data_IF_921763662784
#
_entry.id   IF_921763662784
#
_cell.length_a   1.000
_cell.length_b   1.000
_cell.length_c   1.000
_cell.angle_alpha   90.00
_cell.angle_beta   90.00
_cell.angle_gamma   90.00
#
_symmetry.space_group_name_H-M   'P 1'
#
loop_
_entity.id
_entity.type
_entity.pdbx_description
1 polymer ?
#
# COMPACT_ATOMS: atom_id res chain seq x y z
N UNK A 1 16.75 -11.27 -11.69
CA UNK A 1 15.67 -10.20 -12.04
C UNK A 1 16.29 -9.34 -11.29
N UNK A 2 15.67 -7.81 -12.40
CA UNK A 2 16.18 -6.53 -11.44
C UNK A 2 15.34 -6.09 -10.67
N UNK A 3 15.39 -5.72 -9.07
CA UNK A 3 14.89 -5.05 -8.46
C UNK A 3 14.06 -3.75 -8.94
N UNK A 4 13.01 -3.73 -8.60
CA UNK A 4 12.06 -2.83 -9.51
C UNK A 4 11.23 -2.58 -10.47
N UNK A 5 11.98 -4.06 -11.58
CA UNK A 5 11.59 -4.01 -13.07
C UNK A 5 10.64 -4.76 -13.07
N UNK A 6 11.01 -5.73 -12.00
CA UNK A 6 9.32 -7.12 -11.85
C UNK A 6 8.60 -6.97 -10.94
N UNK A 7 7.99 -7.46 -10.66
CA UNK A 7 6.19 -7.59 -9.76
C UNK A 7 6.25 -9.12 -9.85
N UNK A 8 5.94 -9.45 -8.54
CA UNK A 8 5.96 -10.76 -8.21
C UNK A 8 4.32 -11.39 -9.18
N UNK A 9 4.89 -12.86 -9.29
CA UNK A 9 3.90 -13.69 -9.78
C UNK A 9 2.59 -14.22 -8.79
N UNK A 10 3.11 -14.10 -7.21
CA UNK A 10 2.09 -13.94 -6.43
C UNK A 10 0.50 -12.73 -6.47
N UNK A 11 0.68 -11.87 -6.90
CA UNK A 11 -0.32 -10.80 -7.44
C UNK A 11 -1.30 -11.52 -8.20
N UNK A 12 -1.30 -12.49 -9.04
CA UNK A 12 -1.92 -13.26 -9.22
C UNK A 12 -3.30 -13.73 -8.61
N UNK A 13 -4.34 -13.57 -8.74
CA UNK A 13 -5.58 -14.01 -7.75
C UNK A 13 -5.53 -15.62 -8.66
N UNK A 14 -6.04 -16.21 -7.47
CA UNK A 14 -6.37 -17.47 -7.95
C UNK A 14 -8.07 -17.34 -8.54
N UNK A 15 -8.10 -19.04 -8.74
CA UNK A 15 -9.97 -19.03 -9.50
C UNK A 15 -10.67 -18.68 -8.42
N UNK A 16 -10.40 -18.67 -7.31
CA UNK A 16 -11.61 -19.08 -6.25
C UNK A 16 -11.65 -17.35 -5.80
N UNK A 17 -10.97 -16.87 -6.08
CA UNK A 17 -10.78 -14.88 -5.65
C UNK A 17 -12.55 -14.71 -5.66
N UNK A 18 -13.70 -14.84 -5.99
CA UNK A 18 -14.52 -14.40 -6.00
C UNK A 18 -15.89 -15.07 -5.02
N UNK A 19 -14.85 -15.79 -4.32
CA UNK A 19 -15.61 -16.80 -3.32
C UNK A 19 -15.57 -15.62 -1.97
N UNK A 20 -14.45 -15.44 -1.86
CA UNK A 20 -14.32 -14.55 -0.52
C UNK A 20 -14.69 -13.11 -0.70
N UNK A 21 -16.08 -12.85 -0.52
CA UNK A 21 -16.71 -12.10 -0.64
C UNK A 21 -16.45 -11.09 0.64
N UNK A 22 -16.61 -10.07 0.82
CA UNK A 22 -16.40 -8.71 1.71
C UNK A 22 -18.35 -8.75 1.62
N UNK A 23 -18.83 -8.39 2.80
CA UNK A 23 -20.36 -7.59 2.46
C UNK A 23 -20.17 -6.60 3.55
N UNK A 24 -20.80 -5.09 2.97
CA UNK A 24 -20.25 -3.81 3.79
C UNK A 24 -21.91 -3.30 3.79
N UNK A 25 -22.06 -3.16 5.11
CA UNK A 25 -23.65 -2.76 5.27
C UNK A 25 -23.35 -1.19 5.81
N UNK A 26 -23.28 -0.59 4.52
CA UNK A 26 -22.97 1.62 4.34
C UNK A 26 -23.60 1.77 3.45
N UNK A 27 -24.34 2.72 3.11
CA UNK A 27 -24.56 3.22 2.42
C UNK A 27 -23.61 4.40 1.34
N UNK A 28 -22.54 4.97 1.83
CA UNK A 28 -21.42 5.24 1.34
C UNK A 28 -19.99 4.96 1.67
N UNK A 29 -19.41 4.77 0.28
CA UNK A 29 -18.15 4.42 0.36
C UNK A 29 -17.06 4.93 0.08
N UNK A 30 -16.08 5.50 0.59
CA UNK A 30 -14.45 5.85 0.14
C UNK A 30 -13.76 4.94 0.43
N UNK A 31 -13.56 4.54 -1.36
CA UNK A 31 -12.74 3.69 -1.59
C UNK A 31 -10.96 5.15 -2.10
N UNK A 32 -10.00 4.69 -1.25
CA UNK A 32 -8.96 5.65 -1.42
C UNK A 32 -8.05 4.64 -2.10
N UNK A 33 -7.45 5.61 -3.36
CA UNK A 33 -6.29 5.24 -4.23
C UNK A 33 -4.71 5.04 -3.04
N UNK A 34 -4.03 5.06 -3.69
CA UNK A 34 -2.86 5.09 -3.18
C UNK A 34 -2.33 6.51 -2.14
N UNK A 35 -2.35 6.05 -0.76
CA UNK A 35 -1.95 7.05 0.42
C UNK A 35 -0.65 7.43 0.09
N UNK A 36 0.37 6.64 0.00
CA UNK A 36 1.53 6.88 -0.16
C UNK A 36 2.15 7.61 1.61
N UNK A 37 1.54 7.28 2.50
CA UNK A 37 1.70 8.01 3.31
C UNK A 37 1.61 9.40 3.89
N UNK A 38 0.79 10.10 3.58
CA UNK A 38 0.09 11.00 3.75
C UNK A 38 -0.91 10.90 4.44
N UNK A 39 -0.58 11.54 6.02
CA UNK A 39 -1.00 11.53 7.20
C UNK A 39 -2.38 12.61 7.16
N UNK A 40 -2.22 13.62 6.19
CA UNK A 40 -3.19 15.16 6.67
C UNK A 40 -3.87 14.65 5.38
N UNK A 41 -3.54 13.72 4.28
CA UNK A 41 -5.01 13.40 3.90
C UNK A 41 -5.81 12.32 4.65
N UNK A 42 -5.08 11.51 5.03
CA UNK A 42 -5.78 10.12 5.85
C UNK A 42 -6.58 10.58 7.15
N UNK A 43 -6.49 12.22 7.86
CA UNK A 43 -6.89 12.76 8.60
C UNK A 43 -8.24 13.51 7.97
N UNK A 44 -8.30 14.32 6.91
CA UNK A 44 -9.31 14.72 6.16
C UNK A 44 -10.11 13.43 5.81
N UNK A 45 -10.03 12.30 5.47
CA UNK A 45 -10.24 11.24 4.88
C UNK A 45 -11.63 10.27 6.06
N UNK A 46 -11.02 10.24 6.64
CA UNK A 46 -10.80 9.87 8.47
C UNK A 46 -12.13 10.83 9.40
N UNK A 47 -12.03 12.46 8.57
CA UNK A 47 -12.99 13.32 9.36
C UNK A 47 -14.19 13.10 8.72
N UNK A 48 -14.01 13.24 7.09
CA UNK A 48 -15.20 12.97 6.22
C UNK A 48 -16.13 12.17 6.54
N UNK A 49 -15.41 10.35 6.43
CA UNK A 49 -15.93 9.39 6.59
C UNK A 49 -16.59 9.44 7.54
N UNK A 50 -16.39 9.59 8.83
CA UNK A 50 -17.07 9.89 10.10
C UNK A 50 -18.02 10.80 10.01
N UNK A 51 -18.30 11.69 9.30
CA UNK A 51 -19.21 12.70 8.99
C UNK A 51 -20.52 12.45 8.31
N UNK A 52 -20.22 11.34 7.18
CA UNK A 52 -21.05 10.48 6.54
C UNK A 52 -21.06 9.46 6.92
N UNK A 53 -20.59 8.91 7.23
CA UNK A 53 -21.38 7.34 8.38
C UNK A 53 -20.56 6.44 7.56
N UNK A 54 -19.43 6.48 6.47
CA UNK A 54 -18.88 6.34 5.42
C UNK A 54 -18.61 4.98 5.74
N UNK A 55 -18.41 4.06 4.85
CA UNK A 55 -16.91 2.96 5.23
C UNK A 55 -15.77 3.44 4.54
N UNK A 56 -14.63 2.97 4.68
CA UNK A 56 -13.38 3.66 4.05
C UNK A 56 -12.63 2.19 3.38
N UNK A 57 -12.27 2.38 2.26
CA UNK A 57 -11.58 0.91 1.69
C UNK A 57 -10.22 1.59 1.17
N UNK A 58 -8.62 0.97 2.12
CA UNK A 58 -7.50 1.49 1.51
C UNK A 58 -7.52 0.87 0.10
N UNK A 59 -7.39 0.87 -1.34
CA UNK A 59 -6.75 0.21 -2.30
C UNK A 59 -5.76 -0.19 -2.46
N UNK A 60 -4.68 -0.40 -1.68
CA UNK A 60 -3.51 -0.53 -1.19
C UNK A 60 -2.26 0.65 -1.10
N UNK A 61 -1.43 0.55 -1.25
CA UNK A 61 -0.08 1.70 -1.31
C UNK A 61 -0.60 2.95 -0.42
N UNK A 62 -0.37 1.97 0.43
CA UNK A 62 -0.83 2.84 1.89
C UNK A 62 0.37 3.80 2.63
N UNK A 63 1.47 2.98 2.61
CA UNK A 63 3.01 3.70 2.65
C UNK A 63 3.84 3.86 1.35
N UNK A 64 4.51 4.94 1.53
CA UNK A 64 5.77 5.38 0.88
C UNK A 64 6.73 6.35 1.32
N UNK A 65 6.42 7.12 1.37
CA UNK A 65 6.72 8.62 2.04
C UNK A 65 7.04 8.60 3.27
N UNK A 66 6.13 7.88 4.42
CA UNK A 66 6.33 7.51 5.21
C UNK A 66 8.06 6.35 5.38
N UNK A 67 8.67 6.90 5.19
CA UNK A 67 10.06 6.22 5.81
C UNK A 67 10.55 5.94 6.69
N UNK A 68 10.10 6.71 7.97
CA UNK A 68 10.80 6.79 9.08
C UNK A 68 9.62 5.76 10.33
N UNK A 69 10.05 5.56 11.65
CA UNK A 69 8.82 4.62 12.18
C UNK A 69 8.12 4.84 12.57
N UNK A 70 8.02 6.31 13.20
CA UNK A 70 6.95 7.01 13.85
C UNK A 70 5.35 7.58 12.87
N UNK A 71 6.50 8.04 11.78
CA UNK A 71 5.14 8.42 10.50
C UNK A 71 4.97 6.78 10.20
N UNK A 72 5.36 5.83 9.66
CA UNK A 72 4.33 4.40 9.11
C UNK A 72 3.44 4.19 10.21
N UNK A 73 3.55 4.21 11.74
CA UNK A 73 3.25 4.01 12.64
C UNK A 73 1.86 4.88 12.79
N UNK A 74 2.29 6.25 12.41
CA UNK A 74 0.75 6.78 12.54
C UNK A 74 -0.03 6.61 11.13
N UNK A 75 0.64 5.89 10.35
CA UNK A 75 -0.28 5.62 9.16
C UNK A 75 -1.09 4.30 9.57
N UNK A 76 -0.48 3.47 10.47
CA UNK A 76 -0.66 2.27 10.15
C UNK A 76 -2.08 2.58 11.62
N UNK A 77 -2.03 3.48 12.58
CA UNK A 77 -2.81 3.71 13.92
C UNK A 77 -4.15 4.20 13.50
N UNK A 78 -3.98 5.40 12.20
CA UNK A 78 -5.28 6.36 12.13
C UNK A 78 -6.06 5.52 11.05
N UNK A 79 -5.47 4.31 10.42
CA UNK A 79 -5.97 3.87 9.05
C UNK A 79 -6.51 2.75 9.47
N UNK A 80 -6.95 2.20 11.13
CA UNK A 80 -7.34 1.11 11.74
C UNK A 80 -8.99 0.57 11.78
N UNK A 81 -9.66 1.84 11.16
CA UNK A 81 -10.72 1.82 11.33
C UNK A 81 -11.54 1.50 9.31
N UNK A 82 -10.54 1.35 8.89
CA UNK A 82 -11.07 1.26 7.07
C UNK A 82 -10.41 -0.44 6.47
N UNK A 83 -11.22 -0.79 5.74
CA UNK A 83 -10.81 -1.99 5.16
C UNK A 83 -9.57 -1.94 4.34
N UNK A 84 -8.56 -2.57 4.23
CA UNK A 84 -7.33 -2.41 3.34
C UNK A 84 -7.02 -3.49 2.95
N UNK A 85 -6.71 -3.30 1.48
CA UNK A 85 -6.10 -3.99 0.50
C UNK A 85 -5.10 -3.73 0.74
N UNK A 86 -4.00 -4.89 0.38
CA UNK A 86 -2.52 -4.99 0.18
C UNK A 86 -2.28 -5.04 -1.61
N UNK A 87 -1.29 -3.67 -1.89
CA UNK A 87 -1.01 -3.27 -3.06
C UNK A 87 0.78 -3.96 -2.99
N UNK A 88 1.02 -3.20 -4.37
CA UNK A 88 2.50 -4.13 -4.10
C UNK A 88 3.58 -3.45 -3.24
N UNK A 89 3.53 -2.39 -2.91
CA UNK A 89 4.21 -2.04 -1.84
C UNK A 89 4.13 -2.74 -0.71
N UNK A 90 2.87 -3.23 -0.13
CA UNK A 90 2.71 -3.51 1.43
C UNK A 90 2.86 -5.40 0.78
N UNK A 91 2.85 -5.64 -0.09
CA UNK A 91 3.05 -7.40 -0.21
C UNK A 91 4.71 -7.39 -0.17
N UNK A 92 5.15 -6.62 -1.10
CA UNK A 92 7.03 -6.79 -0.78
C UNK A 92 7.46 -6.14 0.61
N UNK A 93 6.71 -5.61 1.63
CA UNK A 93 7.26 -5.25 2.85
C UNK A 93 7.50 -6.37 3.43
N UNK A 94 5.97 -6.93 3.35
CA UNK A 94 6.20 -8.33 4.17
C UNK A 94 6.58 -9.46 3.59
N UNK A 95 6.69 -9.98 1.98
CA UNK A 95 7.35 -10.83 1.63
C UNK A 95 8.65 -10.34 1.43
N UNK A 96 9.52 -11.41 1.24
CA UNK A 96 11.14 -11.29 1.15
C UNK A 96 11.45 -12.69 0.54
N UNK A 97 10.74 -13.40 -0.17
CA UNK A 97 11.08 -14.53 -0.92
C UNK A 97 11.85 -13.73 -2.19
N UNK A 98 11.66 -13.36 -2.85
CA UNK A 98 12.19 -12.77 -3.90
C UNK A 98 12.69 -11.60 -4.41
N UNK A 99 12.92 -11.15 -3.49
CA UNK A 99 14.09 -9.39 -3.33
C UNK A 99 13.69 -8.42 -4.51
N UNK A 100 12.47 -8.36 -4.84
CA UNK A 100 12.03 -7.76 -6.31
C UNK A 100 11.76 -6.04 -5.98
N UNK A 101 12.48 -5.79 -4.75
CA UNK A 101 12.71 -4.49 -4.52
C UNK A 101 11.00 -3.76 -4.43
N UNK A 102 11.03 -2.48 -4.49
CA UNK A 102 9.67 -1.86 -4.87
C UNK A 102 8.19 -2.86 -5.17
N UNK A 103 8.66 -4.28 -6.31
CA UNK A 103 7.81 -4.57 -7.20
C UNK A 103 7.10 -3.96 -8.24
N UNK A 104 7.54 -2.82 -8.46
CA UNK A 104 6.87 -0.99 -9.50
C UNK A 104 7.00 -1.93 -10.82
N UNK A 105 7.24 -2.78 -10.87
CA UNK A 105 7.80 -3.23 -12.47
C UNK A 105 7.74 -2.35 -13.44
N UNK A 106 9.03 -1.46 -13.39
CA UNK A 106 9.26 0.06 -14.00
C UNK A 106 9.50 -0.52 -15.53
N UNK A 107 8.93 -0.01 -16.23
CA UNK A 107 9.45 0.04 -17.98
C UNK A 107 10.54 0.47 -18.07
N UNK A 108 11.19 -0.70 -19.09
CA UNK A 108 12.44 -0.07 -20.00
C UNK A 108 13.25 1.58 -19.65
N UNK A 109 11.81 2.67 -20.29
CA UNK A 109 12.14 4.06 -20.47
C UNK A 109 12.66 4.73 -19.59
N UNK A 110 12.15 4.08 -18.17
CA UNK A 110 11.95 5.02 -16.96
C UNK A 110 13.85 4.94 -16.56
N UNK A 111 14.29 5.57 -16.22
CA UNK A 111 15.68 6.04 -15.57
C UNK A 111 16.16 4.97 -14.42
N UNK A 112 17.24 4.66 -14.49
CA UNK A 112 17.87 3.79 -13.41
C UNK A 112 17.82 4.59 -12.06
N UNK A 113 18.39 5.63 -11.90
CA UNK A 113 18.06 6.45 -10.72
C UNK A 113 16.67 6.42 -10.22
N UNK A 114 15.59 6.67 -10.86
CA UNK A 114 14.27 6.59 -10.21
C UNK A 114 14.08 5.03 -9.65
N UNK A 115 14.57 3.94 -10.67
CA UNK A 115 14.24 2.74 -9.63
C UNK A 115 15.19 2.34 -8.66
N UNK A 116 16.40 2.93 -8.83
CA UNK A 116 17.33 2.71 -7.26
C UNK A 116 16.52 3.71 -6.28
N UNK A 117 16.07 4.98 -6.40
CA UNK A 117 15.51 5.69 -5.28
C UNK A 117 14.36 4.75 -5.01
N UNK A 118 13.50 4.43 -6.29
CA UNK A 118 12.33 3.60 -5.41
C UNK A 118 12.63 2.56 -4.53
N UNK A 119 13.96 1.26 -4.97
CA UNK A 119 14.00 0.54 -3.98
C UNK A 119 14.66 0.81 -2.51
N UNK A 120 15.45 1.82 -2.68
CA UNK A 120 15.99 2.60 -1.54
C UNK A 120 14.70 3.18 -0.13
N UNK A 121 13.84 3.68 -1.00
CA UNK A 121 12.78 4.13 -0.20
C UNK A 121 11.87 3.04 0.32
N UNK A 122 11.97 2.06 -0.34
CA UNK A 122 11.23 0.55 -0.36
C UNK A 122 12.29 -0.13 0.88
N UNK A 123 13.24 -0.25 0.92
CA UNK A 123 14.39 -0.67 2.00
C UNK A 123 14.57 0.22 2.88
N UNK A 124 14.10 1.29 3.04
CA UNK A 124 14.07 1.79 4.54
C UNK A 124 12.99 1.74 5.15
N UNK A 125 11.76 1.64 4.85
CA UNK A 125 10.18 1.16 4.99
C UNK A 125 10.80 -0.30 5.52
N UNK A 126 10.64 -1.12 4.52
CA UNK A 126 11.31 -2.53 5.29
C UNK A 126 12.25 -2.03 6.91
N UNK A 127 13.09 -1.99 6.79
CA UNK A 127 14.16 -1.90 8.03
C UNK A 127 13.51 -1.11 9.24
N UNK A 128 12.66 -0.75 8.54
CA UNK A 128 10.89 0.00 10.07
C UNK A 128 10.22 -1.31 10.36
N UNK A 129 9.96 -2.13 9.67
CA UNK A 129 9.56 -3.26 10.43
C UNK A 129 9.77 -4.47 11.03
N UNK A 130 11.51 -4.41 11.01
CA UNK A 130 12.60 -5.00 11.65
C UNK A 130 12.20 -5.25 12.73
#
# INVERSE_FOLDING_TARGET
>A
MTKGRNCSLDYMLNKDWTKNTLRIDKDVLYVVGGLYGNNFALELINSKAEKENAQIIFNGDMHWFDINKDDFLTVENNSIKGIKLLGNVEYELINSKDNLGCGCNYPEDVSEGIVERSNAIHQMMKDNLG
#
